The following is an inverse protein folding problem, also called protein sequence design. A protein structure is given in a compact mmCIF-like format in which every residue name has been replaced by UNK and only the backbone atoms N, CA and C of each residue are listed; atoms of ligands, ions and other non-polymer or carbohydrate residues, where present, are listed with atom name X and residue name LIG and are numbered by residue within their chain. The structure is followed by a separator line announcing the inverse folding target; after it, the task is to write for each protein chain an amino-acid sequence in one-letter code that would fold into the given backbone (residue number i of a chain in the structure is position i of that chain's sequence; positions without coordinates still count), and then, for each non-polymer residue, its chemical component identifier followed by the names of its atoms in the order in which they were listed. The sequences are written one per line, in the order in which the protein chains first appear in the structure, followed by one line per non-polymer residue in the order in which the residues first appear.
data_IF_107615979845
#
_entry.id   IF_107615979845
#
_cell.length_a   1.000
_cell.length_b   1.000
_cell.length_c   1.000
_cell.angle_alpha   90.00
_cell.angle_beta   90.00
_cell.angle_gamma   90.00
#
_symmetry.space_group_name_H-M   'P 1'
#
loop_
_entity.id
_entity.type
_entity.pdbx_description
1 polymer ?
#
# COMPACT_ATOMS: atom_id res chain seq x y z
N UNK A 1 5.86 32.17 -44.91
CA UNK A 1 5.08 30.53 -45.32
C UNK A 1 5.89 29.70 -44.21
N UNK A 2 5.78 29.64 -42.82
CA UNK A 2 6.68 29.00 -41.88
C UNK A 2 6.14 28.21 -41.37
N UNK A 3 7.00 26.62 -41.84
CA UNK A 3 6.30 25.00 -41.74
C UNK A 3 6.33 25.17 -40.48
N UNK A 4 5.44 23.94 -40.31
CA UNK A 4 5.03 23.50 -38.64
C UNK A 4 5.94 22.45 -38.63
N UNK A 5 6.55 22.46 -37.67
CA UNK A 5 7.58 21.50 -36.64
C UNK A 5 6.50 20.35 -37.11
N UNK A 6 6.42 19.12 -37.81
CA UNK A 6 5.68 17.89 -37.19
C UNK A 6 6.58 17.32 -36.26
N UNK A 7 5.77 17.28 -35.00
CA UNK A 7 5.81 16.38 -33.43
C UNK A 7 6.64 14.72 -34.06
N UNK A 8 7.27 14.66 -33.81
CA UNK A 8 7.77 13.19 -33.54
C UNK A 8 7.19 12.75 -32.74
N UNK A 9 5.88 11.39 -33.45
CA UNK A 9 5.30 11.01 -32.48
C UNK A 9 6.04 9.45 -31.87
N UNK A 10 6.23 9.56 -30.94
CA UNK A 10 7.12 8.45 -30.32
C UNK A 10 6.56 7.01 -30.36
N UNK A 11 6.84 6.30 -30.55
CA UNK A 11 6.04 4.82 -30.74
C UNK A 11 5.45 4.40 -29.61
N UNK A 12 3.96 4.31 -29.42
CA UNK A 12 3.24 3.08 -28.07
C UNK A 12 4.49 2.46 -28.11
N UNK A 13 4.54 2.64 -26.85
CA UNK A 13 4.35 1.02 -26.02
C UNK A 13 3.22 0.19 -26.63
N UNK A 14 3.57 -0.88 -27.05
CA UNK A 14 3.07 -1.73 -27.86
C UNK A 14 2.10 -2.63 -26.79
N UNK A 15 0.85 -2.99 -26.35
CA UNK A 15 0.18 -3.88 -25.56
C UNK A 15 1.25 -5.25 -25.22
N UNK A 16 1.63 -5.45 -26.38
CA UNK A 16 2.31 -6.67 -26.53
C UNK A 16 3.55 -6.59 -26.02
N UNK A 17 4.40 -5.10 -26.32
CA UNK A 17 5.37 -5.26 -25.13
C UNK A 17 5.38 -5.13 -23.46
N UNK A 18 4.57 -4.77 -23.21
CA UNK A 18 4.11 -4.70 -21.60
C UNK A 18 3.51 -5.80 -20.86
N UNK A 19 3.03 -7.00 -21.97
CA UNK A 19 2.87 -8.12 -22.10
C UNK A 19 3.73 -9.11 -21.72
N UNK A 20 4.71 -9.16 -22.96
CA UNK A 20 6.19 -9.41 -23.01
C UNK A 20 7.09 -8.89 -21.60
N UNK A 21 6.84 -7.71 -21.24
CA UNK A 21 7.75 -7.45 -20.35
C UNK A 21 7.17 -8.14 -18.91
N UNK A 22 6.01 -8.54 -19.03
CA UNK A 22 5.78 -8.71 -17.39
C UNK A 22 5.89 -10.24 -17.39
N UNK A 23 5.55 -10.99 -18.71
CA UNK A 23 6.53 -12.93 -18.81
C UNK A 23 7.75 -12.77 -18.87
N UNK A 24 8.32 -11.73 -18.96
CA UNK A 24 9.54 -11.90 -18.82
C UNK A 24 10.51 -11.36 -17.03
N UNK A 25 9.50 -10.54 -16.46
CA UNK A 25 9.28 -10.46 -15.10
C UNK A 25 8.84 -11.71 -14.71
N UNK A 26 7.93 -12.44 -14.77
CA UNK A 26 7.97 -13.59 -13.82
C UNK A 26 8.56 -14.69 -13.93
N UNK A 27 9.22 -14.94 -15.27
CA UNK A 27 10.28 -15.76 -15.79
C UNK A 27 11.95 -15.57 -14.69
N UNK A 28 12.02 -14.11 -14.12
CA UNK A 28 12.94 -13.76 -13.13
C UNK A 28 12.53 -14.08 -12.15
N UNK A 29 11.63 -14.24 -11.14
CA UNK A 29 10.69 -14.10 -10.21
C UNK A 29 10.81 -15.80 -9.94
N UNK A 30 10.40 -16.22 -10.76
CA UNK A 30 10.58 -17.79 -10.75
C UNK A 30 12.01 -18.76 -10.05
N UNK A 31 12.87 -17.86 -10.65
CA UNK A 31 14.27 -17.90 -9.95
C UNK A 31 14.17 -17.84 -8.85
N UNK A 32 13.21 -17.22 -8.29
CA UNK A 32 13.77 -16.79 -6.68
C UNK A 32 12.67 -17.04 -6.23
N UNK A 33 12.10 -18.14 -5.71
CA UNK A 33 10.83 -18.59 -5.10
C UNK A 33 10.84 -18.31 -3.76
N UNK A 34 12.15 -18.32 -2.72
CA UNK A 34 12.47 -17.68 -1.29
C UNK A 34 12.13 -16.77 -1.14
N UNK A 35 11.81 -15.15 -2.28
CA UNK A 35 11.84 -14.03 -2.00
C UNK A 35 9.58 -13.98 -1.57
N UNK A 36 9.24 -15.12 -2.23
CA UNK A 36 8.05 -15.10 -2.18
C UNK A 36 7.46 -15.42 -0.69
N UNK A 37 8.52 -15.51 0.14
CA UNK A 37 7.95 -15.83 1.85
C UNK A 37 7.72 -13.86 2.09
N UNK A 38 8.01 -13.09 1.12
CA UNK A 38 7.54 -11.88 1.56
C UNK A 38 5.65 -11.87 1.42
N UNK A 39 5.45 -12.55 0.37
CA UNK A 39 4.08 -12.32 0.56
C UNK A 39 3.03 -13.19 2.10
N UNK A 40 2.02 -12.64 2.23
CA UNK A 40 0.68 -12.94 3.06
C UNK A 40 0.99 -14.32 3.10
N UNK A 41 1.50 -14.94 4.30
CA UNK A 41 1.28 -16.60 4.49
C UNK A 41 2.71 -17.24 4.00
N UNK A 42 3.37 -16.15 3.50
CA UNK A 42 4.58 -16.83 2.40
C UNK A 42 5.66 -17.63 3.24
N UNK A 43 6.20 -18.65 3.05
CA UNK A 43 7.35 -19.31 3.46
C UNK A 43 8.42 -19.46 2.91
N UNK A 44 9.23 -19.35 3.48
CA UNK A 44 10.98 -19.70 3.31
C UNK A 44 11.17 -21.29 4.01
N UNK A 45 11.41 -21.63 2.93
CA UNK A 45 12.24 -23.09 3.62
C UNK A 45 13.65 -23.40 3.13
N UNK A 46 14.64 -23.26 4.15
CA UNK A 46 16.31 -23.69 4.22
C UNK A 46 16.55 -25.21 4.39
N UNK A 47 16.71 -25.94 3.12
CA UNK A 47 17.30 -27.20 3.13
C UNK A 47 18.99 -27.22 2.94
N UNK A 48 18.93 -27.78 4.16
CA UNK A 48 20.96 -27.62 4.18
C UNK A 48 21.05 -28.78 5.54
N UNK A 49 22.61 -29.27 5.59
CA UNK A 49 23.10 -29.83 6.19
C UNK A 49 24.05 -28.91 7.46
N UNK A 50 23.62 -28.88 8.53
CA UNK A 50 24.50 -27.66 9.44
C UNK A 50 24.53 -28.63 10.70
N UNK A 51 26.07 -29.05 10.98
CA UNK A 51 26.00 -29.85 12.44
C UNK A 51 26.40 -29.05 13.17
N UNK A 52 26.57 -29.49 14.63
CA UNK A 52 26.62 -28.94 15.84
C UNK A 52 25.71 -27.57 15.61
N UNK A 53 25.03 -27.30 15.22
CA UNK A 53 24.45 -26.05 15.78
C UNK A 53 23.44 -26.29 17.01
N UNK A 54 23.92 -25.25 17.80
CA UNK A 54 23.83 -24.45 19.49
C UNK A 54 22.96 -23.69 19.17
N UNK A 55 22.40 -22.74 18.37
CA UNK A 55 21.39 -21.42 18.16
C UNK A 55 20.98 -21.70 16.84
N UNK A 56 19.58 -20.99 17.07
CA UNK A 56 19.55 -20.59 15.55
C UNK A 56 18.84 -18.86 15.53
N UNK A 57 19.27 -17.95 14.82
CA UNK A 57 18.77 -16.74 14.79
C UNK A 57 18.47 -15.88 13.61
N UNK A 58 17.20 -15.20 14.19
CA UNK A 58 16.46 -14.96 12.86
C UNK A 58 16.52 -13.13 13.19
N UNK A 59 16.66 -12.51 12.30
CA UNK A 59 16.70 -10.82 12.42
C UNK A 59 16.83 -10.08 11.54
N UNK A 60 16.23 -8.89 11.69
CA UNK A 60 16.24 -7.69 10.29
C UNK A 60 17.18 -6.75 10.46
N UNK A 61 17.91 -6.41 9.53
CA UNK A 61 19.04 -5.37 9.00
C UNK A 61 18.74 -4.23 8.57
N UNK A 62 17.61 -3.73 9.76
CA UNK A 62 16.80 -2.25 9.53
C UNK A 62 16.14 -1.68 11.21
N UNK A 63 15.44 -0.79 10.78
CA UNK A 63 14.32 -0.25 12.07
C UNK A 63 13.06 -1.05 11.67
N UNK A 64 12.79 -1.80 12.19
CA UNK A 64 11.43 -2.56 11.95
C UNK A 64 10.64 -3.65 13.03
N UNK A 65 9.87 -4.00 13.28
CA UNK A 65 9.29 -4.87 14.43
C UNK A 65 9.34 -6.80 13.85
N UNK A 66 10.14 -7.40 13.86
CA UNK A 66 10.14 -8.73 13.48
C UNK A 66 9.22 -9.73 13.95
N UNK A 67 8.30 -9.80 13.09
CA UNK A 67 6.76 -9.99 13.22
C UNK A 67 6.40 -11.82 12.32
N UNK A 68 6.49 -13.02 13.21
CA UNK A 68 6.11 -13.79 12.24
C UNK A 68 5.42 -14.93 12.80
N UNK A 69 4.61 -15.86 12.06
CA UNK A 69 3.33 -16.73 12.11
C UNK A 69 4.05 -17.94 13.02
N UNK A 70 5.24 -19.11 11.85
CA UNK A 70 5.99 -20.01 12.52
C UNK A 70 7.32 -19.70 11.90
N UNK A 71 8.25 -20.50 12.73
CA UNK A 71 9.32 -21.10 12.98
C UNK A 71 9.15 -22.69 13.48
N UNK A 72 10.04 -23.38 12.23
CA UNK A 72 9.84 -24.61 12.17
C UNK A 72 11.67 -25.17 12.40
N UNK A 73 12.30 -26.15 12.92
CA UNK A 73 13.58 -26.64 12.55
C UNK A 73 13.58 -27.99 12.64
N UNK A 74 13.76 -28.97 11.64
CA UNK A 74 13.80 -30.43 11.47
C UNK A 74 15.08 -30.69 11.92
N UNK A 75 16.10 -31.25 13.18
CA UNK A 75 17.01 -31.90 13.81
C UNK A 75 16.84 -32.96 13.94
N UNK A 76 18.58 -33.87 13.77
CA UNK A 76 18.13 -35.06 14.32
C UNK A 76 18.70 -35.23 15.63
N UNK A 77 18.15 -35.96 16.07
CA UNK A 77 17.64 -36.55 17.64
C UNK A 77 17.12 -35.74 18.45
N UNK A 78 16.20 -34.78 18.30
CA UNK A 78 15.65 -34.06 18.73
C UNK A 78 13.99 -34.36 18.44
N UNK A 79 13.36 -35.03 19.58
CA UNK A 79 12.01 -35.61 19.42
C UNK A 79 11.04 -34.62 19.61
N UNK A 80 11.24 -33.41 20.67
CA UNK A 80 10.60 -32.71 21.17
C UNK A 80 11.09 -30.91 21.23
N UNK A 81 11.12 -30.46 19.69
CA UNK A 81 11.66 -29.19 20.15
C UNK A 81 11.62 -28.13 20.95
N UNK A 82 10.25 -27.96 21.57
CA UNK A 82 9.73 -27.02 22.53
C UNK A 82 10.81 -27.34 23.62
N UNK A 83 10.33 -28.15 24.36
CA UNK A 83 11.03 -28.79 25.15
C UNK A 83 12.75 -28.80 25.17
N UNK A 84 13.53 -28.94 23.63
CA UNK A 84 14.89 -29.09 23.96
C UNK A 84 15.42 -27.66 23.53
N UNK A 85 14.09 -26.48 23.40
CA UNK A 85 14.79 -25.23 22.84
C UNK A 85 14.64 -24.37 24.48
N UNK A 86 15.12 -23.52 24.55
CA UNK A 86 15.33 -21.90 24.87
C UNK A 86 14.42 -20.83 23.57
N UNK A 87 14.12 -20.07 23.92
CA UNK A 87 13.67 -19.15 22.78
C UNK A 87 13.37 -17.92 23.30
N UNK A 88 13.90 -16.69 22.90
CA UNK A 88 14.77 -15.15 23.42
C UNK A 88 14.19 -14.53 22.12
N UNK A 89 14.03 -13.67 22.16
CA UNK A 89 14.18 -11.75 21.52
C UNK A 89 14.32 -10.73 21.96
N UNK A 90 14.75 -9.90 21.23
CA UNK A 90 15.05 -8.65 21.62
C UNK A 90 14.41 -7.18 22.29
N UNK A 91 13.20 -7.58 22.26
CA UNK A 91 12.27 -7.11 22.97
C UNK A 91 10.70 -8.02 22.38
N UNK A 92 9.93 -7.57 23.26
CA UNK A 92 8.47 -8.03 23.54
C UNK A 92 7.38 -6.97 22.86
N UNK A 93 6.49 -7.16 22.25
CA UNK A 93 5.02 -6.35 22.10
C UNK A 93 4.03 -6.81 22.55
N UNK A 94 3.31 -6.42 23.22
CA UNK A 94 1.84 -6.59 24.02
C UNK A 94 2.01 -8.02 24.51
N UNK A 95 3.09 -8.24 25.67
CA UNK A 95 3.11 -9.89 26.15
C UNK A 95 3.40 -10.82 25.04
N UNK A 96 3.72 -10.73 23.58
CA UNK A 96 3.95 -12.07 22.73
C UNK A 96 5.15 -12.54 23.48
N UNK A 97 5.66 -12.59 24.50
CA UNK A 97 6.87 -13.27 25.07
C UNK A 97 5.88 -14.76 25.39
N UNK A 98 5.21 -14.42 26.00
CA UNK A 98 3.94 -15.47 26.24
C UNK A 98 3.87 -16.74 25.57
N UNK A 99 3.48 -15.92 24.31
CA UNK A 99 2.93 -16.77 23.32
C UNK A 99 4.54 -17.31 22.49
N UNK A 100 5.65 -16.90 22.55
CA UNK A 100 6.82 -17.15 21.84
C UNK A 100 6.88 -18.28 22.98
N UNK A 101 7.13 -18.55 24.77
CA UNK A 101 7.02 -19.55 25.32
C UNK A 101 6.24 -20.11 25.06
N UNK A 102 4.94 -20.22 25.03
CA UNK A 102 3.87 -21.30 24.22
C UNK A 102 4.56 -22.41 23.54
N UNK A 103 5.46 -22.34 22.64
CA UNK A 103 5.74 -23.47 21.83
C UNK A 103 4.96 -22.98 20.06
N UNK A 104 4.02 -22.09 20.38
CA UNK A 104 3.04 -21.65 19.23
C UNK A 104 3.95 -21.78 18.05
N UNK A 105 4.94 -21.25 18.45
CA UNK A 105 6.10 -20.72 16.76
C UNK A 105 6.28 -21.88 16.54
N UNK A 106 6.29 -23.15 16.67
CA UNK A 106 6.50 -24.65 16.39
C UNK A 106 5.11 -25.04 15.56
N UNK A 107 4.33 -24.82 15.90
CA UNK A 107 2.97 -25.20 15.46
C UNK A 107 3.17 -24.79 14.02
N UNK A 108 2.98 -26.33 12.92
CA UNK A 108 3.13 -26.02 11.56
C UNK A 108 1.36 -25.84 10.74
N UNK A 109 0.30 -26.20 12.14
CA UNK A 109 -0.82 -25.31 11.64
C UNK A 109 -1.30 -24.05 12.16
N UNK A 110 -0.36 -23.41 13.03
CA UNK A 110 -0.62 -21.70 13.29
C UNK A 110 -0.23 -21.01 11.75
N UNK A 111 -1.59 -20.07 11.79
CA UNK A 111 -0.91 -19.07 10.77
C UNK A 111 -1.44 -17.62 11.49
N UNK A 112 -1.88 -17.56 12.48
CA UNK A 112 -1.53 -16.37 13.64
C UNK A 112 -0.28 -16.19 14.09
N UNK A 113 0.22 -14.98 14.51
CA UNK A 113 1.56 -14.79 14.89
C UNK A 113 1.87 -15.45 16.29
N UNK A 114 2.74 -15.65 16.26
CA UNK A 114 3.70 -16.85 17.08
C UNK A 114 4.75 -16.07 17.77
N UNK A 115 5.35 -14.75 17.34
CA UNK A 115 5.89 -13.93 17.68
C UNK A 115 5.96 -12.42 17.49
N UNK A 116 6.10 -11.07 18.23
CA UNK A 116 6.25 -10.00 17.65
C UNK A 116 7.49 -9.24 18.53
N UNK A 117 8.38 -8.43 18.08
CA UNK A 117 9.01 -7.47 18.94
C UNK A 117 8.34 -6.14 18.65
N UNK A 118 9.03 -5.19 19.32
CA UNK A 118 8.68 -3.64 19.15
C UNK A 118 9.02 -3.52 17.98
N UNK A 119 9.11 -2.07 17.41
CA UNK A 119 9.86 -1.48 16.61
C UNK A 119 11.07 -0.95 17.15
N UNK A 120 11.81 -1.23 16.44
CA UNK A 120 13.62 -1.45 17.09
C UNK A 120 14.20 -1.44 16.07
N UNK A 121 15.94 -0.91 16.22
CA UNK A 121 16.78 -1.05 15.44
C UNK A 121 17.53 -2.68 15.52
N UNK A 122 17.57 -3.69 14.23
CA UNK A 122 17.88 -4.69 14.40
C UNK A 122 17.34 -5.87 15.00
N UNK A 123 15.97 -5.74 15.22
CA UNK A 123 15.16 -7.07 15.98
C UNK A 123 15.39 -8.47 15.36
N UNK A 124 15.48 -9.28 16.72
CA UNK A 124 16.20 -10.58 16.34
C UNK A 124 15.21 -11.43 17.52
N UNK A 125 15.33 -12.53 17.04
CA UNK A 125 14.87 -13.64 17.80
C UNK A 125 15.89 -15.03 17.72
N UNK A 126 15.81 -15.61 18.64
CA UNK A 126 16.99 -16.78 18.60
C UNK A 126 15.93 -17.95 19.68
N UNK A 127 16.19 -18.98 18.69
CA UNK A 127 16.04 -20.34 19.16
C UNK A 127 17.60 -21.19 19.78
N UNK A 128 17.56 -21.34 20.51
CA UNK A 128 18.87 -21.89 21.06
C UNK A 128 18.70 -23.20 21.43
N UNK A 129 19.39 -24.41 21.36
CA UNK A 129 19.50 -25.65 21.49
C UNK A 129 19.63 -26.08 23.23
N UNK A 130 19.59 -27.26 23.56
CA UNK A 130 20.09 -27.66 24.97
C UNK A 130 21.28 -27.90 24.78
N UNK A 131 21.35 -28.95 23.43
CA UNK A 131 22.31 -29.88 23.25
C UNK A 131 22.79 -29.38 21.60
N UNK A 132 24.13 -29.70 21.13
CA UNK A 132 24.56 -29.30 20.11
C UNK A 132 23.39 -30.43 18.89
N UNK A 133 22.98 -29.78 18.12
CA UNK A 133 22.19 -30.73 16.81
C UNK A 133 22.28 -30.65 15.15
N UNK A 134 22.04 -31.69 15.01
CA UNK A 134 22.51 -31.70 13.58
C UNK A 134 21.26 -30.94 13.00
N UNK A 135 20.56 -29.95 11.77
CA UNK A 135 20.10 -29.21 11.28
C UNK A 135 19.75 -29.92 9.52
N UNK A 136 18.69 -30.00 9.46
CA UNK A 136 18.39 -30.59 8.17
C UNK A 136 17.85 -30.09 7.11
N UNK A 137 16.67 -29.43 8.25
CA UNK A 137 15.94 -28.05 7.96
C UNK A 137 15.64 -27.01 8.47
N UNK A 138 15.31 -25.37 8.16
CA UNK A 138 14.60 -24.17 8.84
C UNK A 138 13.73 -23.72 7.88
N UNK A 139 12.09 -23.78 8.41
CA UNK A 139 11.24 -23.67 7.64
C UNK A 139 10.33 -22.29 8.77
N UNK A 140 10.34 -21.01 8.08
CA UNK A 140 9.73 -20.03 8.09
C UNK A 140 8.50 -19.65 8.11
N UNK A 141 7.20 -19.18 8.06
CA UNK A 141 6.06 -18.83 8.12
C UNK A 141 5.93 -17.22 8.53
N UNK A 142 5.81 -16.47 7.11
CA UNK A 142 5.32 -15.22 7.50
C UNK A 142 4.17 -15.09 7.79
N UNK A 143 3.29 -13.56 8.46
CA UNK A 143 2.10 -13.40 8.83
C UNK A 143 1.17 -13.64 7.41
N UNK A 144 0.32 -13.88 7.72
CA UNK A 144 -1.00 -13.75 7.21
C UNK A 144 -1.86 -12.75 6.74
N UNK A 145 -0.53 -11.64 6.40
CA UNK A 145 -1.78 -10.23 6.39
C UNK A 145 -0.64 -9.39 5.52
N UNK A 146 -1.29 -8.03 5.25
CA UNK A 146 -0.21 -6.73 4.47
C UNK A 146 0.84 -6.29 5.54
N UNK A 147 1.32 -6.74 6.75
CA UNK A 147 2.66 -6.16 7.33
C UNK A 147 3.62 -7.83 7.33
N UNK A 148 3.22 -8.79 6.58
CA UNK A 148 4.35 -9.81 6.16
C UNK A 148 5.38 -8.71 5.41
N UNK A 149 5.50 -7.76 4.97
CA UNK A 149 6.28 -7.02 3.84
C UNK A 149 7.35 -6.53 5.43
N UNK A 150 7.35 -6.20 6.34
CA UNK A 150 8.37 -6.19 7.11
C UNK A 150 9.14 -7.34 7.52
N UNK A 151 8.95 -8.46 7.61
CA UNK A 151 10.36 -9.66 6.95
C UNK A 151 11.14 -8.52 5.67
N UNK A 152 11.22 -7.85 5.12
CA UNK A 152 12.46 -7.91 3.97
C UNK A 152 13.47 -7.20 4.58
N UNK A 153 14.71 -8.07 3.55
CA UNK A 153 15.74 -8.49 4.44
C UNK A 153 15.78 -9.27 5.46
N UNK A 154 15.35 -10.12 5.78
CA UNK A 154 15.27 -11.13 6.56
C UNK A 154 16.50 -11.73 6.67
N UNK A 155 17.80 -12.10 7.86
CA UNK A 155 18.75 -13.02 7.81
C UNK A 155 18.20 -13.93 8.90
N UNK A 156 18.71 -15.14 8.27
CA UNK A 156 18.78 -16.33 9.20
C UNK A 156 20.46 -16.57 9.43
N UNK A 157 20.63 -16.36 11.06
CA UNK A 157 21.83 -17.62 11.58
C UNK A 157 22.11 -18.45 12.02
N UNK A 158 23.37 -19.15 11.83
CA UNK A 158 23.17 -20.08 12.97
C UNK A 158 24.32 -20.40 13.66
N UNK A 159 24.75 -20.73 14.86
CA UNK A 159 25.82 -20.67 15.72
C UNK A 159 26.28 -22.12 16.01
N UNK A 160 27.19 -22.44 15.84
CA UNK A 160 27.67 -23.76 15.99
C UNK A 160 28.23 -24.00 17.61
N UNK A 161 28.92 -25.21 17.81
CA UNK A 161 29.47 -26.01 18.83
C UNK A 161 30.16 -24.66 19.66
N UNK A 162 31.02 -23.96 18.41
CA UNK A 162 32.53 -23.15 18.74
C UNK A 162 31.91 -21.92 19.07
N UNK A 163 30.82 -21.60 19.43
CA UNK A 163 30.19 -20.47 19.25
C UNK A 163 30.13 -19.26 18.11
N UNK A 164 30.53 -19.52 16.55
CA UNK A 164 31.13 -18.68 15.77
C UNK A 164 29.39 -18.74 14.86
N UNK A 165 28.91 -17.97 14.79
CA UNK A 165 27.65 -17.46 13.73
C UNK A 165 27.63 -17.58 12.59
N UNK A 166 27.49 -17.79 11.68
CA UNK A 166 27.28 -18.42 10.04
C UNK A 166 25.42 -17.78 9.33
N UNK A 167 26.08 -16.81 8.44
CA UNK A 167 24.14 -16.42 7.79
C UNK A 167 24.11 -17.51 6.86
N UNK A 168 23.26 -18.14 7.43
CA UNK A 168 22.67 -18.89 6.03
C UNK A 168 21.68 -18.94 5.25
N UNK A 169 21.04 -17.66 5.52
CA UNK A 169 20.37 -16.85 4.43
C UNK A 169 20.19 -15.37 4.62
N UNK A 170 20.40 -14.92 3.77
CA UNK A 170 20.50 -13.16 3.65
C UNK A 170 19.39 -12.67 2.43
N UNK A 171 18.56 -12.42 3.27
CA UNK A 171 17.30 -11.36 2.35
C UNK A 171 17.86 -10.30 1.30
N UNK A 172 18.70 -9.50 2.62
CA UNK A 172 18.99 -8.28 1.51
C UNK A 172 19.82 -8.50 0.11
N UNK A 173 21.16 -9.46 0.29
CA UNK A 173 21.54 -10.14 -0.49
C UNK A 173 20.76 -11.02 -1.63
N UNK A 174 19.75 -11.69 -1.71
CA UNK A 174 18.50 -12.34 -2.35
C UNK A 174 18.02 -11.39 -2.89
N UNK A 175 17.79 -10.04 -2.52
CA UNK A 175 17.02 -9.08 -2.82
C UNK A 175 17.98 -8.01 -4.06
N UNK A 176 19.15 -7.74 -3.71
CA UNK A 176 20.29 -7.52 -4.47
C UNK A 176 20.19 -8.59 -5.90
N UNK A 177 20.53 -9.54 -5.69
CA UNK A 177 20.70 -10.60 -6.69
C UNK A 177 19.55 -10.50 -7.63
N UNK A 178 18.13 -10.53 -6.99
CA UNK A 178 17.11 -10.32 -7.87
C UNK A 178 16.80 -9.19 -8.51
N UNK A 179 17.34 -7.98 -8.16
CA UNK A 179 17.38 -6.74 -8.46
C UNK A 179 18.06 -6.80 -9.56
N UNK A 180 19.38 -7.34 -9.99
CA UNK A 180 20.31 -7.63 -11.01
C UNK A 180 19.90 -8.19 -11.73
N UNK A 181 19.27 -9.65 -11.39
CA UNK A 181 19.03 -10.33 -12.82
C UNK A 181 17.70 -10.15 -13.50
N UNK A 182 16.73 -8.87 -12.74
CA UNK A 182 15.86 -7.97 -13.23
C UNK A 182 16.59 -6.99 -14.24
N UNK A 183 17.43 -6.54 -13.94
CA UNK A 183 18.25 -5.42 -14.82
C UNK A 183 19.25 -6.19 -15.71
N UNK A 184 19.52 -7.36 -15.76
CA UNK A 184 20.01 -8.26 -16.66
C UNK A 184 19.04 -9.05 -17.77
N UNK A 185 17.95 -9.48 -17.15
CA UNK A 185 17.13 -9.90 -18.28
C UNK A 185 16.42 -8.56 -19.10
N UNK A 186 16.35 -7.74 -18.47
CA UNK A 186 15.59 -6.72 -19.32
C UNK A 186 16.96 -5.64 -20.24
N UNK A 187 17.90 -5.92 -19.50
CA UNK A 187 18.98 -5.36 -20.05
C UNK A 187 20.07 -6.08 -21.56
N UNK A 188 19.31 -7.23 -21.39
CA UNK A 188 19.36 -8.18 -22.65
C UNK A 188 18.22 -7.84 -23.51
N UNK A 189 17.30 -7.15 -23.64
CA UNK A 189 16.63 -6.47 -24.87
C UNK A 189 17.21 -5.01 -25.23
N UNK A 190 18.27 -4.25 -24.31
CA UNK A 190 18.82 -3.09 -24.70
C UNK A 190 20.31 -3.31 -24.75
N UNK A 191 21.21 -4.19 -25.66
CA UNK A 191 22.65 -4.08 -26.11
C UNK A 191 22.76 -2.72 -26.31
N UNK A 192 21.90 -1.29 -26.09
CA UNK A 192 23.04 -0.28 -26.03
C UNK A 192 23.02 0.59 -25.03
N UNK A 193 22.51 0.28 -23.64
CA UNK A 193 22.45 1.05 -22.19
C UNK A 193 23.42 0.80 -21.42
N UNK A 194 23.91 2.30 -21.17
CA UNK A 194 24.88 2.24 -19.45
C UNK A 194 24.12 1.75 -18.02
N UNK A 195 24.88 1.82 -17.16
CA UNK A 195 24.47 1.22 -15.85
C UNK A 195 23.77 2.11 -15.38
N UNK A 196 22.30 1.55 -14.95
CA UNK A 196 21.20 2.13 -14.31
C UNK A 196 21.89 1.57 -12.17
N UNK A 197 22.87 2.44 -12.20
CA UNK A 197 23.27 2.21 -10.83
C UNK A 197 23.13 3.35 -9.77
N UNK A 198 22.50 4.77 -10.16
CA UNK A 198 22.70 5.70 -9.66
C UNK A 198 21.38 5.99 -8.84
N UNK A 199 20.29 5.11 -8.78
CA UNK A 199 18.97 5.66 -7.94
C UNK A 199 18.23 4.33 -7.46
N UNK A 200 18.66 3.49 -7.39
CA UNK A 200 18.63 2.30 -6.41
C UNK A 200 17.97 2.65 -5.19
N UNK A 201 16.91 2.40 -4.27
CA UNK A 201 16.79 2.48 -2.99
C UNK A 201 17.63 2.66 -1.91
N UNK A 202 18.34 3.23 -0.91
CA UNK A 202 19.22 3.31 -0.18
C UNK A 202 20.15 2.03 0.17
N UNK A 203 19.91 0.81 0.56
CA UNK A 203 19.60 0.11 1.09
C UNK A 203 20.30 -1.01 -0.09
N UNK A 204 19.71 -1.03 -0.94
CA UNK A 204 19.92 -1.91 -2.67
C UNK A 204 21.48 -1.61 -3.06
N UNK A 205 22.00 -0.08 -2.54
CA UNK A 205 23.48 0.52 -3.10
C UNK A 205 24.57 -0.10 -2.44
N UNK A 206 25.65 -0.82 -3.13
CA UNK A 206 26.55 -1.22 -2.90
C UNK A 206 27.75 0.23 -2.08
N UNK A 207 28.21 -0.27 -0.99
CA UNK A 207 28.82 0.59 -0.37
C UNK A 207 30.06 1.40 -1.59
N UNK A 208 29.94 2.26 -2.20
CA UNK A 208 30.65 3.06 -3.13
C UNK A 208 31.02 4.16 -2.14
N UNK A 209 32.24 3.90 -1.16
CA UNK A 209 33.32 4.96 -0.88
C UNK A 209 34.64 4.72 -0.86
N UNK A 210 34.87 5.54 -2.29
CA UNK A 210 35.60 6.84 -2.06
C UNK A 210 36.37 7.13 -3.85
N UNK A 211 35.91 8.22 -3.70
CA UNK A 211 36.69 9.43 -5.28
C UNK A 211 36.13 9.00 -6.53
N UNK A 212 35.76 9.88 -6.71
CA UNK A 212 35.51 10.71 -8.59
C UNK A 212 35.31 12.17 -8.33
N UNK A 213 35.85 13.15 -8.51
CA UNK A 213 35.61 14.55 -8.38
C UNK A 213 34.49 15.29 -8.94
N UNK A 214 33.93 15.95 -8.84
CA UNK A 214 33.00 16.77 -9.29
C UNK A 214 32.84 17.56 -10.46
N UNK A 215 32.28 17.22 -11.48
CA UNK A 215 32.88 18.03 -12.97
C UNK A 215 33.05 17.40 -14.29
N UNK A 216 31.17 17.69 -14.79
CA UNK A 216 31.73 18.10 -15.92
C UNK A 216 29.75 17.82 -16.28
N UNK A 217 29.01 19.25 -16.57
CA UNK A 217 27.92 19.37 -16.76
C UNK A 217 28.06 18.85 -18.91
N UNK A 218 27.53 18.04 -18.74
CA UNK A 218 27.21 17.24 -20.38
C UNK A 218 25.73 16.89 -20.46
N UNK A 219 25.08 17.30 -21.55
CA UNK A 219 23.59 17.43 -21.77
C UNK A 219 23.27 16.27 -22.08
N UNK A 220 21.68 16.63 -22.08
CA UNK A 220 20.80 15.36 -21.81
C UNK A 220 20.50 14.75 -23.84
N UNK A 221 21.04 13.58 -23.51
CA UNK A 221 20.56 12.69 -24.32
C UNK A 221 18.85 11.82 -23.85
N UNK A 222 18.31 12.02 -24.96
CA UNK A 222 16.78 11.89 -24.95
C UNK A 222 16.03 10.63 -24.92
N UNK A 223 16.91 9.71 -25.75
CA UNK A 223 16.03 8.57 -26.04
C UNK A 223 16.28 7.32 -25.54
N UNK A 224 16.70 6.95 -24.31
CA UNK A 224 16.80 5.37 -23.78
C UNK A 224 16.38 5.71 -21.78
N UNK A 225 15.06 6.34 -21.34
CA UNK A 225 14.86 6.21 -20.54
C UNK A 225 13.97 5.04 -19.79
N UNK A 226 13.09 4.76 -20.67
CA UNK A 226 11.78 4.12 -20.76
C UNK A 226 12.64 2.80 -19.83
N UNK A 227 12.78 2.10 -20.70
CA UNK A 227 13.79 0.34 -20.25
C UNK A 227 14.20 0.61 -18.39
N UNK A 228 14.43 1.58 -18.13
CA UNK A 228 15.27 1.70 -16.83
C UNK A 228 14.02 1.76 -15.68
N UNK A 229 13.51 2.95 -16.19
CA UNK A 229 12.15 2.87 -15.43
C UNK A 229 10.82 2.33 -15.18
N UNK A 230 11.08 1.12 -16.37
CA UNK A 230 10.23 0.46 -16.04
C UNK A 230 10.97 -1.18 -15.35
N UNK A 231 11.87 -0.93 -15.12
CA UNK A 231 12.69 -2.32 -14.17
C UNK A 231 12.42 -2.11 -13.12
N UNK A 232 12.80 -0.51 -12.67
CA UNK A 232 12.83 -0.09 -11.33
C UNK A 232 11.42 -0.46 -10.83
N UNK A 233 10.34 0.13 -11.35
CA UNK A 233 9.28 -0.36 -11.26
C UNK A 233 8.52 -1.68 -10.92
N UNK A 234 9.11 -2.55 -11.94
CA UNK A 234 8.46 -4.20 -11.56
C UNK A 234 9.29 -4.44 -10.60
N UNK A 235 10.46 -3.96 -10.59
CA UNK A 235 10.99 -4.86 -9.03
C UNK A 235 11.02 -4.09 -7.67
N UNK A 236 10.71 -2.92 -7.93
CA UNK A 236 9.75 -2.52 -6.58
C UNK A 236 9.00 -3.02 -6.36
N UNK A 237 7.36 -2.98 -7.30
CA UNK A 237 6.52 -3.92 -7.55
C UNK A 237 6.64 -5.51 -6.93
N UNK A 238 7.86 -6.56 -7.11
CA UNK A 238 8.12 -7.40 -6.70
C UNK A 238 8.40 -7.29 -5.51
N UNK A 239 9.25 -6.82 -5.28
CA UNK A 239 9.93 -6.38 -3.36
C UNK A 239 8.87 -6.08 -2.69
N UNK A 240 7.81 -5.81 -3.00
CA UNK A 240 6.76 -4.90 -2.29
C UNK A 240 7.37 -3.63 -1.73
N UNK A 241 8.13 -2.98 -2.56
CA UNK A 241 8.50 -1.81 -1.91
C UNK A 241 7.67 -0.90 -3.05
N UNK A 242 6.23 -0.41 -2.38
CA UNK A 242 5.43 0.46 -3.64
C UNK A 242 5.59 2.10 -3.07
N UNK A 243 6.86 2.02 -2.45
CA UNK A 243 7.36 3.34 -2.33
C UNK A 243 7.56 4.52 -3.81
N UNK A 244 6.93 5.15 -3.78
CA UNK A 244 7.73 6.32 -4.69
C UNK A 244 7.00 5.42 -6.85
N UNK A 245 6.02 4.08 -6.51
CA UNK A 245 5.96 3.57 -7.48
C UNK A 245 5.09 4.27 -8.35
N UNK A 246 3.77 5.38 -7.61
CA UNK A 246 3.25 6.05 -8.63
C UNK A 246 3.96 6.90 -8.96
N UNK A 247 4.68 7.81 -8.68
CA UNK A 247 5.70 9.18 -8.90
C UNK A 247 6.84 8.35 -10.19
N UNK A 248 7.20 7.19 -9.96
CA UNK A 248 7.95 6.66 -11.14
C UNK A 248 7.68 6.28 -12.32
N UNK A 249 6.07 5.99 -12.32
CA UNK A 249 5.40 5.65 -13.39
C UNK A 249 5.12 6.71 -13.93
N UNK A 250 5.41 8.21 -13.39
CA UNK A 250 5.10 9.15 -14.52
C UNK A 250 6.36 9.33 -15.45
N UNK A 251 7.29 8.82 -14.85
CA UNK A 251 8.77 8.69 -15.78
C UNK A 251 8.27 7.89 -16.91
N UNK A 252 7.90 7.02 -16.98
CA UNK A 252 7.84 5.99 -17.69
C UNK A 252 6.92 6.44 -19.73
N UNK A 253 6.23 8.21 -19.53
CA UNK A 253 6.14 9.17 -20.75
C UNK A 253 4.81 8.14 -21.52
N UNK A 254 4.16 7.86 -20.88
CA UNK A 254 2.92 7.09 -21.17
C UNK A 254 1.43 7.88 -21.93
N UNK A 255 1.16 7.89 -23.00
CA UNK A 255 -0.61 8.17 -22.58
C UNK A 255 -1.30 7.64 -21.59
N UNK A 256 -2.41 8.76 -21.38
CA UNK A 256 -3.09 7.98 -20.24
C UNK A 256 -3.85 6.30 -20.91
N UNK A 257 -4.20 6.22 -21.42
CA UNK A 257 -4.55 4.81 -22.05
C UNK A 257 -3.59 3.87 -21.72
N UNK A 258 -2.70 4.00 -22.17
CA UNK A 258 -1.61 3.07 -22.28
C UNK A 258 -0.89 3.06 -20.57
N UNK A 259 -1.17 4.09 -19.93
CA UNK A 259 -1.32 4.20 -17.95
C UNK A 259 -1.83 3.22 -17.60
N UNK A 260 -3.54 3.50 -18.54
CA UNK A 260 -4.36 2.92 -17.34
C UNK A 260 -4.44 0.96 -18.03
N UNK A 261 -3.89 0.62 -19.33
CA UNK A 261 -4.01 -0.21 -19.49
C UNK A 261 -2.49 -0.96 -19.01
N UNK A 262 -1.51 -0.35 -18.30
CA UNK A 262 -0.15 -1.18 -17.47
C UNK A 262 -0.64 -1.42 -16.00
N UNK A 263 -1.60 -0.27 -16.14
CA UNK A 263 -2.07 -0.53 -14.40
C UNK A 263 -3.01 -1.81 -14.26
N UNK A 264 -3.82 -2.20 -15.36
CA UNK A 264 -4.62 -2.91 -15.01
C UNK A 264 -3.75 -4.42 -15.32
N UNK A 265 -2.93 -4.39 -16.28
CA UNK A 265 -1.93 -5.66 -16.43
C UNK A 265 -1.01 -5.63 -14.91
N UNK A 266 -0.77 -4.70 -14.63
CA UNK A 266 0.08 -4.87 -13.37
C UNK A 266 -0.66 -5.20 -12.20
N UNK A 267 -2.17 -4.93 -11.95
CA UNK A 267 -3.50 -5.27 -10.97
C UNK A 267 -3.71 -6.87 -11.12
N UNK A 268 -3.91 -7.20 -12.78
CA UNK A 268 -4.39 -8.69 -12.92
C UNK A 268 -3.14 -9.69 -12.67
N UNK A 269 -1.61 -9.60 -12.97
CA UNK A 269 -0.55 -10.63 -12.96
C UNK A 269 0.88 -10.24 -11.99
N UNK A 270 0.62 -9.58 -10.79
CA UNK A 270 1.32 -8.86 -9.85
C UNK A 270 0.29 -8.87 -8.54
N UNK A 271 -0.48 -7.93 -8.52
CA UNK A 271 -1.42 -7.35 -7.03
C UNK A 271 -2.36 -7.99 -6.65
N UNK A 272 -3.03 -8.61 -7.65
CA UNK A 272 -4.17 -9.55 -7.11
C UNK A 272 -4.48 -10.61 -6.56
N UNK A 273 -2.81 -11.67 -6.41
CA UNK A 273 -2.43 -12.57 -5.69
C UNK A 273 -2.22 -12.22 -4.28
N UNK A 274 -2.19 -10.97 -3.86
CA UNK A 274 -1.53 -9.75 -2.56
C UNK A 274 -3.06 -9.43 -2.18
N UNK A 275 -4.29 -9.49 -2.69
CA UNK A 275 -5.11 -8.92 -3.15
C UNK A 275 -4.78 -7.49 -2.80
N UNK A 276 -4.43 -6.71 -3.94
CA UNK A 276 -3.50 -5.47 -3.66
C UNK A 276 -4.14 -4.96 -5.27
N UNK A 277 -4.82 -4.04 -5.33
CA UNK A 277 -4.76 -2.78 -6.74
C UNK A 277 -4.20 -1.77 -6.39
N UNK A 278 -3.80 -1.16 -7.90
CA UNK A 278 -3.18 0.36 -7.95
C UNK A 278 -4.31 0.91 -8.14
N UNK A 279 -4.71 1.67 -7.74
CA UNK A 279 -6.09 2.35 -7.69
C UNK A 279 -5.50 4.06 -7.91
N UNK A 280 -6.56 5.08 -7.85
CA UNK A 280 -6.19 6.53 -7.89
C UNK A 280 -5.68 6.83 -6.81
N UNK A 281 -5.89 6.04 -5.66
CA UNK A 281 -5.36 5.90 -4.04
C UNK A 281 -3.56 5.04 -4.30
N UNK A 282 -3.32 4.98 -5.15
CA UNK A 282 -2.21 4.28 -4.89
C UNK A 282 -1.97 2.57 -4.92
N UNK A 283 -1.16 1.96 -4.54
CA UNK A 283 -1.70 0.37 -4.36
C UNK A 283 -2.01 0.24 -3.26
N UNK A 284 -3.31 -0.36 -2.73
CA UNK A 284 -4.44 -0.42 -2.07
C UNK A 284 -5.05 -1.82 -1.57
N UNK A 285 -5.84 -2.13 -0.75
CA UNK A 285 -6.63 -3.56 -0.82
C UNK A 285 -8.08 -2.78 -1.44
N UNK A 286 -8.19 -2.51 -2.62
CA UNK A 286 -9.50 -1.97 -2.89
C UNK A 286 -10.52 -2.74 -2.15
N UNK A 287 -11.85 -2.56 -2.49
CA UNK A 287 -13.32 -3.14 -2.15
C UNK A 287 -13.58 -4.73 -2.89
N UNK A 288 -13.15 -4.67 -3.58
CA UNK A 288 -13.09 -6.12 -4.51
C UNK A 288 -12.40 -7.21 -3.88
N UNK A 289 -11.68 -6.93 -3.04
CA UNK A 289 -10.88 -8.05 -2.08
C UNK A 289 -11.67 -8.15 -0.76
N UNK A 290 -12.23 -7.20 -0.12
CA UNK A 290 -13.31 -7.17 1.22
C UNK A 290 -14.40 -8.52 1.42
N UNK A 291 -14.22 -9.26 2.09
CA UNK A 291 -15.57 -10.36 2.11
C UNK A 291 -16.60 -9.34 2.72
N UNK A 292 -18.03 -9.62 2.85
CA UNK A 292 -19.10 -9.07 2.57
C UNK A 292 -19.13 -8.36 4.02
N UNK A 293 -19.26 -9.00 5.05
CA UNK A 293 -18.66 -8.96 6.25
C UNK A 293 -17.93 -7.22 6.77
N UNK A 294 -16.80 -7.42 6.30
CA UNK A 294 -15.60 -6.07 5.82
C UNK A 294 -16.44 -5.05 5.55
N UNK A 295 -17.08 -4.96 4.34
CA UNK A 295 -17.28 -4.09 3.57
C UNK A 295 -18.83 -3.66 4.41
N UNK A 296 -19.74 -4.45 5.25
CA UNK A 296 -20.68 -4.33 5.95
C UNK A 296 -20.21 -3.42 7.55
N UNK A 297 -19.15 -3.86 8.13
CA UNK A 297 -18.54 -2.76 8.73
C UNK A 297 -17.93 -1.73 8.87
N UNK A 298 -17.45 -1.87 7.41
CA UNK A 298 -16.92 -0.59 7.10
C UNK A 298 -18.23 1.11 6.59
N UNK A 299 -19.31 0.59 6.10
CA UNK A 299 -20.17 1.00 6.01
C UNK A 299 -20.81 1.51 7.20
N UNK A 300 -21.64 0.83 8.42
CA UNK A 300 -21.74 1.31 9.72
C UNK A 300 -20.64 2.24 9.94
N UNK A 301 -19.36 2.08 10.17
CA UNK A 301 -18.38 2.90 10.46
C UNK A 301 -18.60 4.11 9.83
N UNK A 302 -18.82 4.63 8.23
CA UNK A 302 -18.66 6.02 8.02
C UNK A 302 -20.13 6.68 8.27
N UNK A 303 -21.25 5.59 8.49
CA UNK A 303 -22.15 6.06 8.94
C UNK A 303 -22.36 6.77 10.84
N UNK A 304 -21.35 5.60 11.43
CA UNK A 304 -20.65 6.50 12.67
C UNK A 304 -20.42 7.70 12.73
N UNK A 305 -19.72 7.97 11.75
CA UNK A 305 -18.75 9.17 11.45
C UNK A 305 -19.61 10.35 10.86
N UNK A 306 -20.48 10.03 10.02
CA UNK A 306 -22.01 10.86 10.09
C UNK A 306 -22.52 11.24 10.92
N UNK A 307 -23.30 10.09 11.64
CA UNK A 307 -24.02 10.78 12.81
C UNK A 307 -23.06 11.73 14.33
N UNK A 308 -21.59 11.40 14.02
CA UNK A 308 -20.71 12.16 15.22
C UNK A 308 -20.80 13.61 14.58
N UNK A 309 -20.79 13.66 13.10
CA UNK A 309 -20.75 15.14 12.61
C UNK A 309 -21.68 15.93 12.87
N UNK A 310 -23.45 15.21 12.84
CA UNK A 310 -24.46 16.04 13.12
C UNK A 310 -24.49 17.03 14.61
N UNK A 311 -23.80 16.93 15.05
CA UNK A 311 -23.45 17.72 16.60
C UNK A 311 -23.02 19.12 16.24
N UNK A 312 -22.28 19.39 14.69
CA UNK A 312 -22.14 20.46 14.08
C UNK A 312 -23.16 21.13 13.50
N UNK A 313 -23.85 20.59 12.49
CA UNK A 313 -25.23 20.73 11.39
C UNK A 313 -25.86 19.12 10.76
N UNK A 314 -27.07 19.84 10.36
CA UNK A 314 -27.59 18.33 9.89
C UNK A 314 -27.21 18.46 8.08
N UNK A 315 -26.22 19.35 7.98
CA UNK A 315 -25.74 19.80 6.64
C UNK A 315 -24.70 18.45 6.06
N UNK A 316 -25.04 17.06 6.37
CA UNK A 316 -23.85 16.02 5.97
C UNK A 316 -25.14 15.04 5.23
N UNK A 317 -24.02 14.42 4.68
CA UNK A 317 -23.93 13.36 4.12
C UNK A 317 -22.98 12.57 3.31
N UNK A 318 -23.39 11.35 2.44
CA UNK A 318 -22.65 10.91 1.76
C UNK A 318 -21.60 11.31 -0.17
N UNK A 319 -20.80 11.34 -0.46
CA UNK A 319 -20.76 12.02 -1.26
C UNK A 319 -19.81 11.56 -2.21
N UNK A 320 -19.64 11.76 -3.47
CA UNK A 320 -18.50 11.53 -4.68
C UNK A 320 -19.10 10.12 -4.48
N UNK A 321 -18.23 9.26 -4.48
CA UNK A 321 -18.15 7.83 -5.02
C UNK A 321 -18.64 6.84 -4.22
N UNK A 322 -19.21 7.24 -3.37
CA UNK A 322 -20.34 6.33 -2.20
C UNK A 322 -21.42 7.23 -2.64
N UNK A 323 -21.66 7.94 -3.03
CA UNK A 323 -23.14 7.96 -3.65
C UNK A 323 -23.17 7.17 -5.60
N UNK A 324 -22.18 7.24 -5.57
CA UNK A 324 -22.22 6.64 -7.06
C UNK A 324 -22.52 4.72 -6.76
N UNK A 325 -21.63 4.51 -5.16
CA UNK A 325 -21.89 2.87 -4.69
C UNK A 325 -23.76 2.78 -4.19
N UNK A 326 -24.41 3.52 -3.76
CA UNK A 326 -25.29 3.81 -3.50
C UNK A 326 -26.70 3.63 -4.25
N UNK A 327 -26.19 4.62 -5.30
CA UNK A 327 -27.46 4.94 -5.99
C UNK A 327 -27.13 3.89 -7.34
N UNK A 328 -25.72 4.13 -7.72
CA UNK A 328 -25.69 3.13 -9.46
C UNK A 328 -25.60 2.04 -9.30
N UNK A 329 -24.77 1.73 -8.38
CA UNK A 329 -23.76 0.37 -8.42
C UNK A 329 -24.63 -0.77 -7.25
N UNK A 330 -25.74 -0.20 -6.27
CA UNK A 330 -26.24 -1.04 -5.38
C UNK A 330 -24.68 -1.81 -4.56
N UNK A 331 -23.81 -1.54 -4.21
CA UNK A 331 -22.61 -1.92 -3.22
C UNK A 331 -21.63 -1.56 -3.74
N UNK A 332 -20.39 -1.47 -2.92
CA UNK A 332 -19.30 -0.58 -3.17
C UNK A 332 -18.81 -1.05 -4.11
N UNK A 333 -17.95 0.56 -4.79
CA UNK A 333 -17.24 0.25 -6.22
C UNK A 333 -15.99 -0.41 -6.23
N UNK A 334 -15.88 -2.21 -7.25
CA UNK A 334 -14.98 -3.24 -6.45
C UNK A 334 -13.65 -2.30 -6.52
N UNK A 335 -13.18 -1.30 -7.24
CA UNK A 335 -11.73 -0.95 -7.60
C UNK A 335 -11.35 0.38 -6.75
N UNK A 336 -12.18 0.93 -6.01
CA UNK A 336 -12.28 1.75 -4.84
C UNK A 336 -11.71 1.62 -3.52
N UNK A 337 -11.54 2.14 -2.58
CA UNK A 337 -10.79 1.69 -1.18
C UNK A 337 -11.30 2.87 -0.44
N UNK A 338 -11.65 3.81 -0.48
CA UNK A 338 -12.50 4.67 0.70
C UNK A 338 -14.02 4.98 0.33
N UNK A 339 -14.97 5.96 1.04
CA UNK A 339 -15.95 6.26 1.56
C UNK A 339 -15.85 7.87 1.42
N UNK A 340 -16.22 8.84 1.46
CA UNK A 340 -16.66 9.84 0.83
C UNK A 340 -17.72 10.55 1.84
N UNK A 341 -17.59 11.41 2.68
CA UNK A 341 -18.54 12.05 3.29
C UNK A 341 -18.41 13.51 3.00
N UNK A 342 -19.51 14.06 3.21
CA UNK A 342 -19.68 15.75 2.77
C UNK A 342 -19.82 16.33 4.18
N UNK A 343 -19.33 17.87 4.98
CA UNK A 343 -19.72 18.21 5.86
C UNK A 343 -20.21 19.96 5.41
N UNK A 344 -21.26 20.12 4.92
CA UNK A 344 -21.31 21.60 4.85
C UNK A 344 -21.30 22.81 6.00
N UNK A 345 -20.71 23.80 5.68
CA UNK A 345 -21.27 25.31 6.83
C UNK A 345 -21.34 26.21 6.22
N UNK A 346 -22.20 27.09 7.21
CA UNK A 346 -22.83 28.39 6.41
C UNK A 346 -21.63 28.99 7.34
N UNK A 347 -21.69 30.61 6.23
CA UNK A 347 -20.55 31.40 6.56
C UNK A 347 -20.41 32.24 7.92
N UNK A 348 -21.52 31.87 8.71
CA UNK A 348 -21.39 32.39 10.58
C UNK A 348 -20.53 30.86 10.70
N UNK A 349 -21.06 30.18 10.61
CA UNK A 349 -20.28 28.70 11.44
C UNK A 349 -18.89 28.28 11.26
N UNK A 350 -18.45 28.66 9.91
CA UNK A 350 -17.01 28.53 8.90
C UNK A 350 -16.81 29.63 8.36
N UNK A 351 -15.64 30.53 8.25
CA UNK A 351 -15.29 31.42 7.11
C UNK A 351 -14.47 30.69 6.23
N UNK A 352 -13.86 29.96 6.30
CA UNK A 352 -12.83 29.05 5.61
C UNK A 352 -13.12 27.41 5.28
N UNK A 353 -12.34 27.06 4.29
CA UNK A 353 -12.10 25.64 4.31
C UNK A 353 -11.27 24.62 5.44
N UNK A 354 -10.37 25.79 5.90
CA UNK A 354 -9.37 25.41 7.42
C UNK A 354 -10.53 25.70 8.62
N UNK A 355 -11.70 26.28 8.73
CA UNK A 355 -12.06 26.62 9.81
C UNK A 355 -12.74 25.44 9.93
N UNK A 356 -13.84 25.06 8.63
CA UNK A 356 -14.67 24.07 8.81
C UNK A 356 -13.55 22.92 8.96
N UNK A 357 -12.58 22.34 8.43
CA UNK A 357 -11.52 21.44 9.01
C UNK A 357 -11.60 21.61 10.33
N UNK A 358 -11.13 22.60 11.28
CA UNK A 358 -10.78 22.50 12.15
C UNK A 358 -11.93 21.96 13.26
N UNK A 359 -13.18 22.81 13.26
CA UNK A 359 -14.37 22.10 13.81
C UNK A 359 -14.30 20.81 13.16
N UNK A 360 -14.19 20.21 11.92
CA UNK A 360 -14.29 18.57 12.20
C UNK A 360 -13.47 17.77 12.95
N UNK A 361 -12.32 18.00 13.45
CA UNK A 361 -11.48 18.03 14.34
C UNK A 361 -11.74 17.72 15.70
N UNK A 362 -12.11 19.03 16.02
CA UNK A 362 -12.85 19.15 17.39
C UNK A 362 -14.00 18.52 17.81
N UNK A 363 -14.69 18.23 16.74
CA UNK A 363 -15.77 17.22 16.96
C UNK A 363 -15.15 15.92 17.22
N UNK A 364 -14.47 15.11 16.49
CA UNK A 364 -14.43 14.11 16.26
C UNK A 364 -13.01 13.47 17.19
N UNK A 365 -12.36 14.39 17.82
CA UNK A 365 -11.17 13.83 18.07
C UNK A 365 -11.85 13.44 19.74
N UNK A 366 -12.02 14.28 20.65
CA UNK A 366 -13.12 13.85 21.63
C UNK A 366 -14.04 12.68 21.84
N UNK A 367 -14.32 12.48 20.59
CA UNK A 367 -15.34 11.11 20.33
C UNK A 367 -14.61 10.03 20.02
N UNK A 368 -13.11 10.07 20.43
CA UNK A 368 -12.42 8.47 20.04
C UNK A 368 -12.14 8.42 18.37
N UNK A 369 -12.51 9.49 17.44
CA UNK A 369 -11.28 9.25 16.30
C UNK A 369 -10.16 9.47 16.34
N UNK A 370 -9.75 8.95 15.41
CA UNK A 370 -8.17 9.55 14.70
C UNK A 370 -8.18 10.75 13.81
N UNK A 371 -7.88 11.70 13.74
CA UNK A 371 -8.38 12.62 12.83
C UNK A 371 -6.81 13.05 12.11
N UNK A 372 -6.69 12.77 10.42
CA UNK A 372 -5.49 13.01 10.05
C UNK A 372 -5.89 13.49 8.56
N UNK A 373 -4.07 13.76 8.04
CA UNK A 373 -4.24 14.39 6.57
C UNK A 373 -4.23 16.63 6.80
N UNK A 374 -3.39 16.60 5.99
CA UNK A 374 -3.45 18.25 5.52
C UNK A 374 -3.70 18.70 4.45
N UNK A 375 -4.58 18.11 4.26
CA UNK A 375 -5.50 18.28 3.22
C UNK A 375 -6.36 19.66 2.98
N UNK A 376 -6.32 20.58 1.74
CA UNK A 376 -7.07 21.80 1.56
C UNK A 376 -8.18 22.10 2.22
N UNK A 377 -9.20 20.60 1.91
CA UNK A 377 -11.03 20.86 1.74
C UNK A 377 -11.52 19.27 2.62
N UNK A 378 -10.07 18.38 2.89
CA UNK A 378 -10.68 17.10 3.54
C UNK A 378 -9.75 17.19 4.70
N UNK A 379 -10.35 15.51 5.27
CA UNK A 379 -9.84 14.53 6.04
C UNK A 379 -10.12 13.48 6.38
N UNK A 380 -8.72 12.87 6.88
CA UNK A 380 -9.40 11.15 6.77
C UNK A 380 -9.34 11.07 8.04
N UNK A 381 -10.38 10.47 8.22
CA UNK A 381 -10.91 10.17 9.78
C UNK A 381 -10.70 8.28 9.74
N UNK A 382 -10.18 8.13 10.71
CA UNK A 382 -10.06 6.60 10.91
C UNK A 382 -10.81 6.30 12.74
N UNK A 383 -11.14 5.01 13.00
CA UNK A 383 -11.06 4.96 14.40
C UNK A 383 -9.68 3.90 15.02
N UNK A 384 -9.48 4.51 16.21
CA UNK A 384 -9.06 3.43 17.02
C UNK A 384 -8.43 2.51 16.73
N UNK A 385 -8.02 1.61 16.49
CA UNK A 385 -7.65 -0.33 16.01
C UNK A 385 -7.91 -0.49 14.54
N UNK A 386 -8.85 0.27 13.73
CA UNK A 386 -9.48 0.22 12.45
C UNK A 386 -8.57 0.24 11.80
N UNK A 387 -7.74 -0.14 10.35
CA UNK A 387 -7.25 -0.19 9.46
C UNK A 387 -8.55 1.01 8.28
N UNK A 388 -9.32 0.82 8.49
CA UNK A 388 -10.29 1.66 7.64
C UNK A 388 -10.20 3.31 7.90
N UNK A 389 -10.71 3.69 6.90
CA UNK A 389 -10.38 5.55 6.39
C UNK A 389 -11.40 5.65 5.72
N UNK A 390 -11.95 6.75 6.08
CA UNK A 390 -13.21 7.53 5.45
C UNK A 390 -12.09 9.16 4.97
N UNK A 391 -13.11 9.83 4.11
CA UNK A 391 -12.41 11.20 3.59
C UNK A 391 -13.64 11.94 4.04
N UNK A 392 -13.38 12.78 5.03
CA UNK A 392 -14.58 13.85 5.51
C UNK A 392 -13.92 15.11 4.64
N UNK A 393 -14.98 15.31 3.78
CA UNK A 393 -14.81 17.18 2.91
C UNK A 393 -15.55 17.99 3.61
N UNK A 394 -14.95 19.02 3.69
CA UNK A 394 -15.32 20.25 4.59
C UNK A 394 -16.05 21.47 3.09
N UNK A 395 -17.36 21.89 3.21
CA UNK A 395 -18.24 22.90 2.11
C UNK A 395 -18.52 23.91 2.76
N UNK A 396 -18.90 24.80 2.03
CA UNK A 396 -18.91 26.35 2.19
C UNK A 396 -20.33 26.80 1.88
N UNK A 397 -20.97 27.24 2.24
CA UNK A 397 -22.03 27.90 1.28
C UNK A 397 -22.03 29.49 0.64
N UNK A 398 -22.67 29.39 0.11
CA UNK A 398 -22.17 31.06 -1.10
C UNK A 398 -23.64 31.32 -1.09
N UNK A 399 -24.52 31.73 -0.16
CA UNK A 399 -25.32 31.89 -0.85
C UNK A 399 -26.72 30.80 -0.66
N UNK A 400 -27.21 30.28 -2.07
CA UNK A 400 -28.13 28.81 -2.49
C UNK A 400 -26.81 28.33 -3.24
N UNK A 401 -25.85 28.24 -3.02
CA UNK A 401 -24.73 27.13 -3.69
C UNK A 401 -23.89 26.47 -2.30
N UNK A 402 -23.49 25.54 -2.74
CA UNK A 402 -22.50 25.10 -1.83
C UNK A 402 -21.37 24.85 -2.60
N UNK A 403 -20.04 24.86 -2.29
CA UNK A 403 -18.76 24.37 -2.73
C UNK A 403 -18.13 23.52 -2.14
N UNK A 404 -17.33 22.08 -2.60
CA UNK A 404 -16.40 21.28 -2.06
C UNK A 404 -14.90 20.95 -3.18
N UNK A 405 -14.10 21.01 -2.39
CA UNK A 405 -13.04 20.69 -2.75
C UNK A 405 -12.60 19.23 -3.14
N UNK A 406 -12.12 18.41 -4.37
CA UNK A 406 -12.08 18.77 -5.71
C UNK A 406 -13.72 18.51 -6.16
N UNK A 407 -14.03 20.21 -6.79
CA UNK A 407 -15.12 19.86 -7.76
C UNK A 407 -15.40 21.35 -8.40
N UNK A 408 -16.34 21.16 -8.85
CA UNK A 408 -17.04 22.50 -9.87
C UNK A 408 -17.64 23.41 -8.61
N UNK A 409 -16.98 24.44 -8.50
CA UNK A 409 -17.68 25.85 -7.23
C UNK A 409 -18.75 26.05 -8.21
N UNK A 410 -20.28 26.56 -7.44
CA UNK A 410 -21.42 26.53 -7.82
C UNK A 410 -22.57 25.74 -8.60
N UNK A 411 -21.62 24.72 -8.68
CA UNK A 411 -22.52 23.66 -9.80
C UNK A 411 -23.29 23.14 -8.93
N UNK A 412 -23.26 23.10 -7.24
CA UNK A 412 -24.15 21.86 -6.00
C UNK A 412 -24.87 23.62 -5.79
N UNK A 413 -26.00 23.12 -5.14
CA UNK A 413 -27.23 23.86 -4.43
C UNK A 413 -27.65 23.40 -3.15
N UNK A 414 -27.78 24.17 -2.16
CA UNK A 414 -28.65 23.92 -0.85
C UNK A 414 -29.88 22.37 -1.35
N UNK A 415 -30.40 23.31 -1.95
CA UNK A 415 -31.62 22.43 -2.40
C UNK A 415 -31.61 21.15 -2.67
N UNK A 416 -30.15 20.94 -3.34
CA UNK A 416 -29.97 19.36 -4.00
C UNK A 416 -29.74 18.77 -3.06
N UNK A 417 -28.62 19.23 -1.98
CA UNK A 417 -28.04 18.62 -1.31
C UNK A 417 -28.35 18.23 0.05
N UNK A 418 -29.53 19.17 0.63
CA UNK A 418 -30.24 19.02 1.72
C UNK A 418 -31.51 19.40 1.86
N UNK A 419 -32.60 19.03 2.68
CA UNK A 419 -31.59 17.83 4.04
C UNK A 419 -31.58 16.33 3.21
N UNK A 420 -30.86 15.78 3.73
CA UNK A 420 -30.41 14.36 3.23
C UNK A 420 -31.41 13.27 3.35
N UNK A 421 -31.32 12.60 2.22
CA UNK A 421 -32.35 11.63 2.13
C UNK A 421 -31.77 10.18 2.65
N UNK A 422 -32.65 9.24 2.84
CA UNK A 422 -32.29 8.57 3.55
C UNK A 422 -32.02 7.10 2.87
N UNK A 423 -31.32 6.03 2.47
CA UNK A 423 -31.55 5.12 1.81
C UNK A 423 -30.72 3.84 2.14
N UNK A 424 -31.30 2.35 2.30
CA UNK A 424 -30.51 1.10 2.45
C UNK A 424 -29.63 0.70 1.70
N UNK A 425 -28.13 0.78 2.43
CA UNK A 425 -27.13 0.48 1.52
C UNK A 425 -26.60 -0.79 2.64
N UNK A 426 -26.26 -1.76 2.30
CA UNK A 426 -25.37 -3.10 2.63
C UNK A 426 -25.69 -3.13 4.42
N UNK A 427 -27.12 -3.25 4.72
CA UNK A 427 -27.76 -3.60 5.61
C UNK A 427 -27.60 -2.37 6.53
N UNK A 428 -27.26 -1.36 6.29
CA UNK A 428 -27.26 -0.13 6.66
C UNK A 428 -27.83 1.36 6.30
N UNK A 429 -28.75 1.91 7.50
CA UNK A 429 -29.57 2.87 6.81
C UNK A 429 -28.52 4.39 6.37
N UNK A 430 -28.11 4.36 5.15
CA UNK A 430 -27.55 5.90 5.08
C UNK A 430 -28.10 7.04 4.25
N UNK A 431 -27.09 7.87 4.51
CA UNK A 431 -27.94 9.36 4.04
C UNK A 431 -26.70 9.62 3.08
N UNK A 432 -27.69 9.93 1.69
CA UNK A 432 -26.84 10.48 0.73
C UNK A 432 -27.61 12.36 0.08
N UNK A 433 -27.40 12.82 -0.47
CA UNK A 433 -28.21 13.87 -1.16
C UNK A 433 -29.33 14.26 -1.27
N UNK A 434 -30.14 15.50 -1.19
CA UNK A 434 -31.37 14.84 -1.36
C UNK A 434 -31.72 14.51 -2.75
N UNK A 435 -31.49 14.94 -3.56
CA UNK A 435 -31.46 14.75 -5.13
C UNK A 435 -30.05 14.01 -5.66
N UNK A 436 -30.34 12.77 -5.35
CA UNK A 436 -28.65 12.30 -5.98
C UNK A 436 -28.23 12.37 -7.24
N UNK A 437 -29.47 11.49 -7.87
CA UNK A 437 -29.23 11.51 -9.43
C UNK A 437 -28.91 12.90 -9.61
N UNK A 438 -29.57 14.19 -9.81
CA UNK A 438 -29.40 15.38 -9.87
C UNK A 438 -28.32 15.90 -9.60
N UNK A 439 -27.35 15.30 -8.57
CA UNK A 439 -26.46 14.98 -7.95
C UNK A 439 -25.16 14.43 -8.47
N UNK A 440 -25.29 13.48 -8.81
CA UNK A 440 -24.32 12.42 -9.92
C UNK A 440 -24.18 13.27 -11.15
N UNK A 441 -25.58 14.02 -11.73
CA UNK A 441 -25.19 14.44 -12.93
C UNK A 441 -24.41 15.31 -12.71
N UNK A 442 -24.55 16.24 -12.01
CA UNK A 442 -23.83 17.83 -11.54
C UNK A 442 -22.01 17.41 -11.53
N UNK A 443 -21.64 16.47 -10.63
CA UNK A 443 -20.44 15.81 -10.25
C UNK A 443 -19.91 14.99 -11.72
N UNK A 444 -20.94 14.20 -12.31
CA UNK A 444 -20.08 13.09 -12.99
C UNK A 444 -20.32 13.28 -14.68
N UNK A 445 -21.04 14.21 -14.88
CA UNK A 445 -21.96 14.78 -16.13
C UNK A 445 -22.91 14.02 -16.17
N UNK A 446 -23.82 14.30 -17.50
CA UNK A 446 -24.84 13.26 -17.89
C UNK A 446 -24.98 12.30 -18.26
N UNK A 447 -23.17 11.23 -17.93
CA UNK A 447 -23.18 10.16 -18.48
C UNK A 447 -22.93 8.89 -17.36
N UNK A 448 -23.47 9.43 -16.17
CA UNK A 448 -22.53 9.34 -14.34
C UNK A 448 -23.36 7.84 -14.46
N UNK A 449 -24.75 7.71 -14.73
CA UNK A 449 -25.14 5.75 -14.95
C UNK A 449 -24.56 4.68 -15.69
N UNK A 450 -23.50 5.00 -16.30
CA UNK A 450 -22.24 4.81 -17.04
C UNK A 450 -20.84 4.57 -16.21
N UNK A 451 -20.63 3.35 -15.82
CA UNK A 451 -19.22 3.36 -15.08
C UNK A 451 -17.71 4.31 -16.08
N UNK A 452 -17.60 4.60 -15.93
CA UNK A 452 -16.33 5.39 -16.07
C UNK A 452 -15.12 5.20 -15.32
N UNK A 453 -13.58 4.00 -15.75
CA UNK A 453 -12.74 4.16 -15.13
C UNK A 453 -11.69 5.24 -15.32
N UNK A 454 -11.99 5.95 -16.65
CA UNK A 454 -11.27 7.32 -16.64
C UNK A 454 -11.37 8.76 -16.24
N UNK A 455 -12.99 8.72 -15.67
CA UNK A 455 -13.34 9.98 -15.09
C UNK A 455 -12.20 10.73 -14.24
N UNK A 456 -11.99 12.00 -14.38
CA UNK A 456 -11.45 12.91 -13.57
C UNK A 456 -12.47 14.08 -13.45
N UNK A 457 -12.40 14.39 -11.88
CA UNK A 457 -13.03 15.26 -11.93
C UNK A 457 -12.15 16.91 -12.20
N UNK A 458 -13.10 17.55 -12.94
CA UNK A 458 -13.07 19.30 -13.43
C UNK A 458 -13.40 20.05 -12.21
N UNK A 459 -12.11 20.86 -12.02
CA UNK A 459 -12.00 21.50 -10.86
C UNK A 459 -10.80 22.41 -11.10
N UNK A 460 -11.05 24.28 -10.52
CA UNK A 460 -9.90 25.11 -10.72
C UNK A 460 -9.12 25.33 -9.64
N UNK A 461 -8.07 25.09 -9.56
CA UNK A 461 -7.51 24.78 -8.14
C UNK A 461 -7.65 26.81 -7.22
N UNK A 462 -7.65 27.75 -8.42
CA UNK A 462 -7.62 29.13 -8.02
C UNK A 462 -8.85 29.54 -8.16
N UNK A 463 -10.16 29.25 -8.58
CA UNK A 463 -11.40 29.18 -7.85
C UNK A 463 -11.81 29.24 -6.77
N UNK A 464 -10.90 28.22 -6.00
CA UNK A 464 -10.89 28.24 -3.94
C UNK A 464 -10.18 29.14 -3.10
N UNK A 465 -9.02 29.58 -4.16
CA UNK A 465 -8.18 30.50 -3.01
C UNK A 465 -8.50 31.29 -2.19
N UNK A 466 -9.79 31.88 -2.47
CA UNK A 466 -10.65 33.04 -1.49
C UNK A 466 -11.05 32.38 -0.14
N UNK A 467 -11.66 31.14 -0.13
CA UNK A 467 -11.90 30.07 0.42
C UNK A 467 -10.82 28.88 1.43
N UNK A 468 -10.22 29.23 0.85
CA UNK A 468 -8.83 27.81 1.46
C UNK A 468 -8.62 28.07 2.81
N UNK A 469 -8.03 29.42 3.04
CA UNK A 469 -7.17 30.03 3.78
C UNK A 469 -8.05 30.14 5.55
#
# INVERSE_FOLDING_TARGET
MVAISEAVRMPLIEEQTVSDSLALGRRVVAKFPDLRFLNPGGELELKMRIPAATAVRIELPSTESLHLATVLIDADGVTDLVAATSRTTSSSWKDYDKTLASGILFDPGNRETAMHTRKEWQPWMQISFTDPVEISRIFIRNRDDGTSVRARGLQVLVQNDHGRWTTVYDGIRREREFAAAMNRAYGGLTARLDPVIGRLPAWIRPDLHRGAPAGILASKPQTNRLGGDLVRILTALYLRDYTGVARDSDLLDMSADQAAHFRALVNSNILAERELEWTSHGIRRSFRFWPRVEQEQYVSFAMGVVEALRDLNDCVCLGFGSVLAVVRDHTLIPHDDDLDILIGFTQDQASSLADGIALVRQCLIPKGYSVTGNLTAHQWVTKSGSSHKVDVFVGLFEGQAISWYPGKRGSLTREMMFPAKSMQFLGTECVVPREPEQYLEQVYGSTWSIPDSNFRHQWVRSEYADIAK
#
